data_IF_858142437833
#
_entry.id   IF_858142437833
#
_cell.length_a   1.000
_cell.length_b   1.000
_cell.length_c   1.000
_cell.angle_alpha   90.00
_cell.angle_beta   90.00
_cell.angle_gamma   90.00
#
_symmetry.space_group_name_H-M   'P 1'
#
loop_
_entity.id
_entity.type
_entity.pdbx_description
1 polymer ?
#
# COMPACT_ATOMS: atom_id res chain seq x y z
N UNK A 1 8.96 -12.38 7.40
CA UNK A 1 8.28 -14.01 7.14
C UNK A 1 8.73 -14.01 5.71
N UNK A 2 9.20 -14.78 4.87
CA UNK A 2 8.93 -14.68 3.59
C UNK A 2 7.64 -15.48 3.07
N UNK A 3 6.70 -15.14 2.01
CA UNK A 3 5.84 -15.46 1.84
C UNK A 3 5.68 -16.50 -0.03
N UNK A 4 5.14 -17.23 -0.18
CA UNK A 4 5.46 -17.56 -1.38
C UNK A 4 3.77 -18.21 -2.11
N UNK A 5 3.47 -18.06 -3.31
CA UNK A 5 2.49 -17.96 -3.60
C UNK A 5 1.55 -19.50 -3.59
N UNK A 6 2.47 -20.88 -4.07
CA UNK A 6 1.77 -22.07 -3.81
C UNK A 6 3.03 -22.27 -2.85
N UNK A 7 2.57 -23.37 -2.13
CA UNK A 7 3.33 -24.42 -0.64
C UNK A 7 3.53 -25.97 -1.37
N UNK A 8 2.69 -26.47 -2.06
CA UNK A 8 3.19 -27.99 -2.97
C UNK A 8 3.28 -27.55 -4.26
N UNK A 9 4.15 -28.29 -4.88
CA UNK A 9 4.91 -29.12 -4.78
C UNK A 9 6.69 -28.51 -3.91
N UNK A 10 6.79 -27.33 -4.14
CA UNK A 10 7.54 -26.64 -3.91
C UNK A 10 6.96 -25.35 -3.65
N UNK A 11 7.61 -24.67 -2.38
CA UNK A 11 8.00 -23.12 -2.98
C UNK A 11 8.54 -22.18 -3.94
N UNK A 12 8.01 -22.72 -4.86
CA UNK A 12 8.53 -21.79 -6.37
C UNK A 12 8.35 -20.08 -6.72
N UNK A 13 7.61 -20.04 -6.46
CA UNK A 13 6.47 -18.70 -6.36
C UNK A 13 6.66 -17.67 -5.05
N UNK A 14 8.16 -17.15 -4.86
CA UNK A 14 7.96 -16.16 -3.83
C UNK A 14 7.39 -15.04 -3.97
N UNK A 15 6.39 -14.30 -3.09
CA UNK A 15 6.23 -12.98 -3.07
C UNK A 15 6.61 -12.13 -2.60
N UNK A 16 7.14 -11.15 -3.10
CA UNK A 16 7.98 -10.41 -2.38
C UNK A 16 7.56 -9.09 -2.55
N UNK A 17 6.99 -8.23 -1.85
CA UNK A 17 6.43 -6.92 -1.97
C UNK A 17 7.55 -5.87 -1.52
N UNK A 18 7.37 -4.53 -1.65
CA UNK A 18 8.38 -3.79 -1.37
C UNK A 18 8.55 -3.82 -0.03
N UNK A 19 7.47 -3.22 0.34
CA UNK A 19 7.12 -2.56 1.85
C UNK A 19 6.19 -3.49 2.74
N UNK A 20 6.76 -3.82 3.80
CA UNK A 20 5.43 -4.26 4.33
C UNK A 20 5.84 -3.90 6.43
N UNK A 21 4.20 -2.76 6.66
CA UNK A 21 4.45 -1.96 7.77
C UNK A 21 3.66 -2.94 8.25
N UNK A 22 4.13 -3.33 9.82
CA UNK A 22 3.27 -4.01 11.01
C UNK A 22 3.08 -3.23 11.82
N UNK A 23 1.92 -3.01 12.44
CA UNK A 23 1.53 -1.72 13.68
C UNK A 23 0.43 -3.25 14.59
N UNK A 24 1.10 -3.81 15.36
CA UNK A 24 0.59 -5.09 16.51
C UNK A 24 0.12 -5.67 15.47
N UNK A 25 -1.56 -6.29 15.85
CA UNK A 25 -1.77 -7.34 14.81
C UNK A 25 -2.03 -6.49 13.33
N UNK A 26 -1.72 -5.32 12.93
CA UNK A 26 -2.66 -4.59 11.75
C UNK A 26 -1.50 -4.91 10.41
N UNK A 27 -1.17 -5.19 9.33
CA UNK A 27 -0.87 -5.12 8.59
C UNK A 27 -1.18 -4.48 7.11
N UNK A 28 -0.09 -3.91 6.60
CA UNK A 28 0.02 -2.67 5.42
C UNK A 28 1.17 -3.35 4.40
N UNK A 29 0.47 -3.53 3.50
CA UNK A 29 1.33 -4.28 2.41
C UNK A 29 1.41 -3.25 1.15
N UNK A 30 2.99 -2.74 1.17
CA UNK A 30 2.93 -1.62 -0.27
C UNK A 30 3.84 -2.30 -1.27
N UNK A 31 3.53 -1.78 -2.51
CA UNK A 31 4.69 -2.04 -4.11
C UNK A 31 4.41 -0.45 -4.78
N UNK A 32 5.55 -0.10 -5.51
CA UNK A 32 5.94 1.08 -6.51
C UNK A 32 5.95 0.05 -7.64
N UNK A 33 4.98 0.97 -8.46
CA UNK A 33 5.12 0.73 -10.25
C UNK A 33 5.86 2.06 -10.92
N UNK A 34 6.54 1.66 -11.98
CA UNK A 34 7.41 2.98 -12.37
C UNK A 34 6.62 3.06 -14.14
N UNK A 35 5.38 3.54 -13.84
CA UNK A 35 4.01 3.26 -14.79
C UNK A 35 3.61 4.99 -14.89
N UNK A 36 3.60 5.91 -15.88
CA UNK A 36 2.50 6.64 -15.40
C UNK A 36 0.90 6.50 -16.15
N UNK A 37 0.17 6.68 -15.00
CA UNK A 37 -1.19 6.58 -15.03
C UNK A 37 -1.99 7.92 -15.97
N UNK A 38 -3.16 7.37 -16.84
CA UNK A 38 -3.70 8.51 -17.34
C UNK A 38 -5.33 8.14 -17.58
N UNK A 39 -5.86 9.17 -17.61
CA UNK A 39 -7.86 8.91 -17.48
C UNK A 39 -8.03 8.60 -18.86
N UNK A 40 -7.34 8.51 -20.05
CA UNK A 40 -7.66 8.37 -21.02
C UNK A 40 -7.45 6.48 -21.47
N UNK A 41 -6.66 6.24 -20.22
CA UNK A 41 -6.40 5.04 -20.51
C UNK A 41 -7.81 4.00 -19.71
N UNK A 42 -7.74 2.94 -20.65
CA UNK A 42 -8.44 1.97 -19.52
C UNK A 42 -8.33 1.57 -18.53
N UNK A 43 -9.01 1.96 -17.39
CA UNK A 43 -8.80 1.90 -15.98
C UNK A 43 -7.55 2.40 -15.44
N UNK A 44 -7.38 3.52 -16.24
CA UNK A 44 -6.13 4.99 -15.76
C UNK A 44 -5.20 4.21 -16.36
N UNK A 45 -4.94 2.80 -16.74
CA UNK A 45 -3.56 2.31 -17.51
C UNK A 45 -2.97 1.52 -16.13
N UNK A 46 -3.77 0.74 -14.95
CA UNK A 46 -3.52 -0.19 -13.84
C UNK A 46 -3.76 -1.35 -14.60
N UNK A 47 -2.67 -1.85 -15.02
CA UNK A 47 -2.59 -3.47 -15.44
C UNK A 47 -3.58 -4.46 -14.23
N UNK A 48 -3.88 -5.29 -15.33
CA UNK A 48 -4.45 -6.61 -14.30
C UNK A 48 -3.64 -7.29 -13.71
N UNK A 49 -2.45 -7.43 -13.97
CA UNK A 49 -0.93 -8.13 -13.33
C UNK A 49 -0.68 -7.54 -12.28
N UNK A 50 -0.75 -6.08 -12.29
CA UNK A 50 -0.63 -5.43 -10.95
C UNK A 50 -1.14 -5.85 -9.56
N UNK A 51 -3.16 -5.48 -10.56
CA UNK A 51 -4.00 -6.19 -9.24
C UNK A 51 -4.06 -7.82 -8.81
N UNK A 52 -4.10 -8.34 -9.60
CA UNK A 52 -3.79 -9.95 -9.51
C UNK A 52 -2.21 -10.07 -8.35
N UNK A 53 -1.43 -9.23 -8.73
CA UNK A 53 -0.44 -9.52 -7.42
C UNK A 53 -0.22 -9.06 -6.03
N UNK A 54 -1.75 -7.55 -6.43
CA UNK A 54 -1.75 -6.89 -4.80
C UNK A 54 -3.00 -7.78 -4.23
N UNK A 55 -3.55 -8.54 -4.87
CA UNK A 55 -4.59 -9.35 -4.44
C UNK A 55 -3.83 -10.66 -3.56
N UNK A 56 -2.87 -11.17 -4.65
CA UNK A 56 -1.91 -12.43 -3.93
C UNK A 56 -1.03 -11.48 -2.59
N UNK A 57 -0.24 -10.81 -2.51
CA UNK A 57 -0.47 -9.84 -1.08
C UNK A 57 -1.42 -9.77 -0.39
N UNK A 58 -2.42 -9.35 -0.58
CA UNK A 58 -3.30 -9.32 0.42
C UNK A 58 -3.82 -10.67 0.99
N UNK A 59 -3.88 -11.52 0.46
CA UNK A 59 -4.33 -12.68 1.39
C UNK A 59 -3.36 -13.87 1.68
N UNK A 60 -2.10 -13.52 1.19
CA UNK A 60 -0.52 -14.50 1.56
C UNK A 60 -0.12 -13.19 2.84
N UNK A 61 -0.19 -12.28 3.19
CA UNK A 61 0.03 -11.66 3.84
C UNK A 61 -0.98 -11.65 5.09
N UNK A 62 -1.71 -11.62 4.81
CA UNK A 62 -3.08 -10.88 6.22
C UNK A 62 -3.23 -9.43 6.01
N UNK A 63 -3.02 -8.82 5.10
CA UNK A 63 -2.89 -7.71 5.32
C UNK A 63 -4.30 -6.71 5.44
N UNK A 64 -4.71 -6.06 6.05
CA UNK A 64 -5.00 -4.80 6.52
C UNK A 64 -6.01 -4.41 5.29
N UNK A 65 -4.68 -3.32 4.63
CA UNK A 65 -4.48 -2.76 3.58
C UNK A 65 -3.94 -2.97 2.22
N UNK A 66 -3.62 -2.69 1.22
CA UNK A 66 -2.64 -2.73 0.22
C UNK A 66 -2.61 -1.67 -0.60
N UNK A 67 -1.07 -1.00 -0.51
CA UNK A 67 -1.12 0.32 -1.32
C UNK A 67 -0.20 -0.04 -2.41
N UNK A 68 -0.86 0.52 -3.71
CA UNK A 68 -0.16 0.49 -5.08
C UNK A 68 0.59 1.59 -5.21
N UNK A 69 1.99 2.35 -5.39
CA UNK A 69 2.01 3.32 -5.56
C UNK A 69 2.64 3.73 -7.40
N UNK A 70 2.39 4.67 -7.49
CA UNK A 70 2.84 4.93 -8.60
C UNK A 70 3.25 6.61 -9.31
N UNK A 71 4.08 6.42 -9.40
CA UNK A 71 4.52 8.52 -9.98
C UNK A 71 3.21 9.31 -10.51
N UNK A 72 3.19 10.27 -9.72
CA UNK A 72 2.18 11.11 -10.39
C UNK A 72 2.55 11.73 -11.30
N UNK A 73 1.47 11.98 -12.37
CA UNK A 73 1.37 13.26 -13.41
C UNK A 73 0.54 13.70 -13.66
N UNK A 74 0.26 15.28 -14.77
CA UNK A 74 -0.78 15.82 -14.65
C UNK A 74 -1.83 15.04 -15.81
N UNK A 75 -1.42 13.73 -16.14
CA UNK A 75 -2.53 13.04 -16.94
C UNK A 75 -3.69 11.91 -16.16
N UNK A 76 -3.22 12.18 -15.13
CA UNK A 76 -4.29 11.50 -14.07
C UNK A 76 -4.85 12.79 -12.93
N UNK A 77 -6.59 12.99 -13.35
CA UNK A 77 -7.17 13.77 -12.12
C UNK A 77 -7.37 13.12 -11.11
N UNK A 78 -7.19 11.42 -11.06
CA UNK A 78 -8.32 11.06 -9.44
C UNK A 78 -7.01 10.15 -8.97
N UNK A 79 -6.39 11.27 -7.95
CA UNK A 79 -5.44 10.36 -6.75
C UNK A 79 -5.72 9.58 -5.65
N UNK A 80 -7.31 9.61 -5.44
CA UNK A 80 -7.56 8.54 -4.72
C UNK A 80 -8.29 7.78 -5.20
N UNK A 81 -7.59 6.19 -5.85
CA UNK A 81 -8.71 5.34 -6.44
C UNK A 81 -8.52 3.96 -5.21
N UNK A 82 -9.56 3.32 -4.81
CA UNK A 82 -9.62 2.35 -4.04
C UNK A 82 -10.58 0.93 -4.82
N UNK A 83 -9.80 -0.21 -4.35
CA UNK A 83 -10.48 -1.50 -4.83
C UNK A 83 -10.94 -2.41 -3.22
N UNK A 84 -11.96 -2.77 -3.92
CA UNK A 84 -12.32 -3.84 -2.66
C UNK A 84 -12.77 -5.02 -3.31
N UNK A 85 -11.98 -6.50 -2.78
CA UNK A 85 -13.03 -7.72 -3.13
C UNK A 85 -13.96 -8.00 -1.80
N UNK A 86 -15.21 -8.76 -1.92
CA UNK A 86 -16.11 -9.35 -1.18
C UNK A 86 -14.98 -10.04 -0.40
N UNK A 87 -13.91 -10.76 -0.37
CA UNK A 87 -13.08 -11.47 0.61
C UNK A 87 -11.95 -10.61 0.92
N UNK A 88 -12.61 -9.49 1.50
CA UNK A 88 -11.68 -8.35 2.26
C UNK A 88 -10.67 -8.05 1.98
N UNK A 89 -10.14 -7.91 0.23
CA UNK A 89 -8.80 -7.46 0.12
C UNK A 89 -9.42 -5.84 0.10
N UNK A 90 -8.38 -5.43 0.30
CA UNK A 90 -8.58 -3.55 -0.29
C UNK A 90 -7.30 -2.82 -0.41
N UNK A 91 -7.51 -2.74 -1.89
CA UNK A 91 -6.22 -2.05 -2.74
C UNK A 91 -6.30 -0.56 -2.79
N UNK A 92 -5.58 -0.06 -2.06
CA UNK A 92 -5.35 1.92 -2.72
C UNK A 92 -4.71 2.20 -3.25
N UNK A 93 -4.59 2.98 -4.82
CA UNK A 93 -3.80 3.37 -5.24
C UNK A 93 -3.80 5.17 -5.44
N UNK A 94 -2.24 4.92 -4.98
CA UNK A 94 -1.67 6.12 -4.46
C UNK A 94 -0.92 6.39 -5.40
N UNK A 95 -0.28 8.29 -5.45
CA UNK A 95 0.49 8.79 -6.35
C UNK A 95 1.59 9.84 -5.64
N UNK A 96 2.91 9.34 -6.14
CA UNK A 96 3.96 10.25 -5.35
C UNK A 96 4.41 11.03 -6.06
N UNK A 97 4.43 12.46 -6.20
CA UNK A 97 5.10 13.54 -6.71
C UNK A 97 6.40 13.63 -6.63
N UNK A 98 7.28 13.21 -7.25
CA UNK A 98 8.74 13.41 -7.50
C UNK A 98 8.98 14.38 -7.64
N UNK A 99 8.49 15.46 -8.29
CA UNK A 99 9.17 16.95 -7.82
C UNK A 99 8.75 17.41 -6.43
N UNK A 100 7.97 16.88 -5.47
CA UNK A 100 8.22 17.29 -4.15
C UNK A 100 7.88 15.89 -2.87
N UNK A 101 9.08 15.02 -3.22
CA UNK A 101 8.73 13.24 -2.61
C UNK A 101 8.64 13.50 -1.45
N UNK A 102 9.48 14.29 -0.58
CA UNK A 102 8.93 14.30 1.23
C UNK A 102 7.83 14.84 1.43
N UNK A 103 7.05 15.63 0.81
CA UNK A 103 5.47 16.14 1.31
C UNK A 103 5.27 14.56 0.82
N UNK A 104 4.58 14.57 -0.28
CA UNK A 104 3.96 13.45 -1.01
C UNK A 104 4.13 12.55 -0.49
N UNK A 105 5.23 11.68 0.05
CA UNK A 105 6.13 10.16 0.78
C UNK A 105 4.91 10.75 2.24
N UNK A 106 5.52 11.63 3.16
CA UNK A 106 4.94 12.25 4.36
C UNK A 106 3.00 12.08 4.33
N UNK A 107 2.07 12.77 3.42
CA UNK A 107 0.53 12.57 3.50
C UNK A 107 0.67 11.35 3.41
N UNK A 108 1.14 10.12 2.60
CA UNK A 108 0.71 8.98 2.08
C UNK A 108 0.94 8.16 3.42
N UNK A 109 2.01 8.14 3.60
CA UNK A 109 2.34 7.79 5.40
C UNK A 109 1.13 8.01 6.59
N UNK A 110 0.90 9.84 6.72
CA UNK A 110 -0.32 9.71 7.44
C UNK A 110 -1.75 9.33 7.17
N UNK A 111 -1.88 9.04 6.46
CA UNK A 111 -3.54 8.81 5.64
C UNK A 111 -3.79 7.07 5.91
N UNK A 112 -1.82 6.31 5.72
CA UNK A 112 -1.98 4.84 6.11
C UNK A 112 -2.03 4.79 7.54
N UNK A 113 -1.47 5.75 8.12
CA UNK A 113 -1.77 5.19 9.50
C UNK A 113 -2.44 6.09 10.56
N UNK A 114 -3.11 7.00 9.54
CA UNK A 114 -4.65 7.33 10.45
C UNK A 114 -6.06 5.98 10.11
N UNK A 115 -6.32 5.31 8.87
CA UNK A 115 -6.66 4.13 8.65
C UNK A 115 -6.69 3.14 9.49
N UNK A 116 -4.77 2.54 9.69
CA UNK A 116 -4.93 1.59 10.42
C UNK A 116 -5.51 1.76 11.89
N UNK A 117 -5.06 3.39 12.59
CA UNK A 117 -5.93 3.83 14.08
C UNK A 117 -7.20 3.43 13.97
N UNK A 118 -7.66 3.90 12.96
CA UNK A 118 -9.68 3.70 13.16
C UNK A 118 -9.75 2.35 12.71
N UNK A 119 -9.47 1.48 12.13
CA UNK A 119 -9.44 0.08 12.50
C UNK A 119 -9.87 -0.81 13.66
N UNK A 120 -8.20 -0.52 14.39
CA UNK A 120 -7.90 -0.80 15.59
C UNK A 120 -9.12 -0.94 16.79
N UNK A 121 -10.16 0.22 16.70
CA UNK A 121 -10.74 0.59 17.72
C UNK A 121 -10.26 1.55 18.90
N UNK A 122 -10.71 3.13 19.09
CA UNK A 122 -10.16 3.64 19.88
C UNK A 122 -9.90 3.87 21.44
N UNK A 123 -8.45 4.63 21.38
CA UNK A 123 -8.03 4.63 23.03
C UNK A 123 -6.94 6.04 22.67
N UNK A 124 -6.80 6.89 23.04
CA UNK A 124 -5.97 7.82 23.67
C UNK A 124 -4.37 7.55 23.75
N UNK A 125 -4.20 7.92 22.52
CA UNK A 125 -1.69 7.96 22.87
C UNK A 125 -1.52 8.74 21.31
N UNK A 126 -2.47 9.87 20.85
CA UNK A 126 -2.47 10.72 19.49
C UNK A 126 -1.73 11.47 19.45
N UNK A 127 -0.56 11.50 20.26
CA UNK A 127 0.85 12.20 20.03
C UNK A 127 2.00 11.41 20.46
N UNK A 128 2.54 10.50 21.21
CA UNK A 128 3.74 9.85 21.45
C UNK A 128 4.14 8.79 20.49
N UNK A 129 3.15 8.52 19.55
CA UNK A 129 3.83 7.45 19.13
C UNK A 129 3.89 8.63 17.10
N UNK A 130 3.29 9.38 16.91
CA UNK A 130 3.56 9.87 15.99
C UNK A 130 4.99 10.60 15.70
N UNK A 131 6.02 10.99 16.87
CA UNK A 131 7.01 11.11 16.87
C UNK A 131 8.25 10.15 16.98
N UNK A 132 7.44 9.01 17.82
CA UNK A 132 8.30 7.98 17.71
C UNK A 132 8.51 6.92 16.04
N UNK A 133 7.52 7.11 15.27
CA UNK A 133 7.21 6.56 13.91
C UNK A 133 8.20 7.52 13.13
N UNK A 134 7.76 8.97 13.32
CA UNK A 134 9.66 9.98 12.76
C UNK A 134 10.73 9.88 12.93
N UNK A 135 10.94 9.41 14.37
CA UNK A 135 12.75 9.45 14.58
C UNK A 135 12.90 8.23 14.32
N UNK A 136 12.22 6.65 13.91
CA UNK A 136 12.59 5.39 13.49
C UNK A 136 12.85 5.45 12.31
N UNK A 137 12.19 6.16 11.31
CA UNK A 137 12.04 6.29 9.53
C UNK A 137 13.75 7.18 9.23
N UNK A 138 14.30 8.08 10.15
CA UNK A 138 15.10 8.90 10.21
C UNK A 138 16.28 8.92 10.65
N UNK A 139 17.37 7.95 10.65
CA UNK A 139 18.61 7.89 11.76
C UNK A 139 19.18 9.48 11.18
#
# INVERSE_FOLDING_TARGET
MTYSLFDTPRRAFALRPYIVLEFGKHKVVMDTKWKLLSDTERNSGISQLDMYQMYAYGKKYGADRIVLLYPYSDRISRTDIRYASNDNVKVDVRFVDLRNPDSSISDILSEVTDAVASSAGQGVARKREKTQILEALWP
#
